data_IF_664152329884
#
_entry.id   IF_664152329884
#
_cell.length_a   1.000
_cell.length_b   1.000
_cell.length_c   1.000
_cell.angle_alpha   90.00
_cell.angle_beta   90.00
_cell.angle_gamma   90.00
#
_symmetry.space_group_name_H-M   'P 1'
#
loop_
_entity.id
_entity.type
_entity.pdbx_description
1 polymer ?
#
# COMPACT_ATOMS: atom_id res chain seq x y z
N UNK A 1 -7.48 15.26 11.15
CA UNK A 1 -7.94 15.57 9.66
C UNK A 1 -7.65 14.46 9.02
N UNK A 2 -8.56 14.43 8.29
CA UNK A 2 -9.09 12.96 7.70
C UNK A 2 -8.14 13.02 6.31
N UNK A 3 -7.46 12.03 5.87
CA UNK A 3 -6.93 12.20 4.62
C UNK A 3 -7.78 12.51 3.63
N UNK A 4 -6.96 13.38 2.54
CA UNK A 4 -7.63 13.91 1.17
C UNK A 4 -8.41 12.98 0.80
N UNK A 5 -8.80 13.02 -0.83
CA UNK A 5 -9.35 12.24 -1.94
C UNK A 5 -10.88 11.25 -1.45
N UNK A 6 -11.46 11.36 -0.42
CA UNK A 6 -12.22 10.55 0.29
C UNK A 6 -11.54 8.98 0.48
N UNK A 7 -10.26 9.41 0.92
CA UNK A 7 -9.74 8.07 1.26
C UNK A 7 -10.01 7.61 2.84
N UNK A 8 -10.39 6.63 2.98
CA UNK A 8 -10.87 6.70 4.31
C UNK A 8 -9.78 6.37 5.39
N UNK A 9 -9.74 7.08 6.29
CA UNK A 9 -8.73 7.15 7.44
C UNK A 9 -7.52 5.38 7.66
N UNK A 10 -8.84 4.56 8.39
CA UNK A 10 -7.90 3.15 8.34
C UNK A 10 -7.38 2.64 7.06
N UNK A 11 -7.81 2.82 5.56
CA UNK A 11 -7.39 2.38 4.48
C UNK A 11 -5.53 1.76 4.86
N UNK A 12 -5.66 0.88 4.26
CA UNK A 12 -4.28 1.03 4.06
C UNK A 12 -3.52 1.02 3.35
N UNK A 13 -2.00 1.62 3.35
CA UNK A 13 -1.85 2.10 2.24
C UNK A 13 0.16 1.67 1.97
N UNK A 14 0.93 1.61 1.33
CA UNK A 14 2.35 1.15 1.03
C UNK A 14 2.93 2.68 0.88
N UNK A 15 3.67 2.66 1.82
CA UNK A 15 4.56 3.94 1.79
C UNK A 15 5.73 4.24 1.54
N UNK A 16 6.27 5.00 0.39
CA UNK A 16 7.73 4.52 -0.17
C UNK A 16 8.28 6.21 -0.13
N UNK A 17 8.90 6.73 0.66
CA UNK A 17 9.28 7.83 0.89
C UNK A 17 8.37 8.89 1.13
N UNK A 18 7.86 9.81 0.74
CA UNK A 18 6.83 10.79 0.98
C UNK A 18 5.35 10.17 -0.30
N UNK A 19 5.69 9.08 -0.27
CA UNK A 19 4.66 8.67 -1.49
C UNK A 19 3.71 7.35 -1.06
N UNK A 20 2.31 7.49 -1.40
CA UNK A 20 1.48 6.47 -0.93
C UNK A 20 0.50 6.02 -1.51
N UNK A 21 0.61 4.60 -1.57
CA UNK A 21 -0.18 3.74 -2.92
C UNK A 21 -1.71 2.78 -2.17
N UNK A 22 -2.77 3.36 -2.40
CA UNK A 22 -3.60 2.75 -0.98
C UNK A 22 -3.46 1.11 -1.80
N UNK A 23 -4.01 0.21 -0.85
CA UNK A 23 -3.85 -1.41 -1.11
C UNK A 23 -5.06 -1.76 -1.88
N UNK A 24 -6.21 -0.86 -2.04
CA UNK A 24 -6.73 -0.88 -2.68
C UNK A 24 -6.79 -1.30 -4.61
N UNK A 25 -6.08 -0.42 -5.16
CA UNK A 25 -5.59 -0.67 -6.33
C UNK A 25 -4.97 -1.69 -6.65
N UNK A 26 -4.54 -2.52 -6.02
CA UNK A 26 -3.97 -4.23 -6.18
C UNK A 26 -5.60 -5.08 -6.16
N UNK A 27 -6.48 -4.71 -6.08
CA UNK A 27 -7.77 -5.13 -6.61
C UNK A 27 -7.54 -5.59 -7.77
N UNK A 28 -7.60 -4.67 -8.44
CA UNK A 28 -7.55 -4.73 -9.98
C UNK A 28 -6.12 -5.56 -10.68
N UNK A 29 -5.11 -5.25 -10.14
CA UNK A 29 -3.74 -5.26 -10.59
C UNK A 29 -2.90 -5.76 -9.58
N UNK A 30 -2.17 -7.07 -9.60
CA UNK A 30 -1.28 -7.14 -8.47
C UNK A 30 0.17 -6.61 -8.73
N UNK A 31 0.32 -5.95 -9.90
CA UNK A 31 1.21 -5.05 -9.80
C UNK A 31 1.27 -4.07 -10.52
N UNK A 32 2.02 -2.85 -9.57
CA UNK A 32 1.61 -1.34 -10.18
C UNK A 32 3.28 -0.64 -10.85
N UNK A 33 3.49 -0.31 -11.41
CA UNK A 33 4.42 0.30 -11.78
C UNK A 33 4.87 1.83 -12.10
N UNK A 34 5.11 2.52 -11.47
CA UNK A 34 4.68 4.05 -11.06
C UNK A 34 6.10 4.33 -10.38
N UNK A 35 6.34 5.94 -10.48
CA UNK A 35 7.18 6.50 -10.24
C UNK A 35 8.54 5.98 -9.86
N UNK A 36 9.54 5.16 -10.93
CA UNK A 36 10.50 4.28 -11.06
C UNK A 36 10.46 3.06 -10.33
N UNK A 37 9.07 2.74 -9.60
CA UNK A 37 9.27 1.69 -8.57
C UNK A 37 8.35 0.98 -9.44
N UNK A 38 8.12 -0.84 -9.02
CA UNK A 38 7.31 -1.50 -9.50
C UNK A 38 7.23 -2.47 -7.58
N UNK A 39 5.81 -2.32 -7.77
CA UNK A 39 5.27 -2.61 -6.24
C UNK A 39 4.71 -4.14 -7.03
N UNK A 40 4.55 -5.10 -5.97
CA UNK A 40 3.92 -6.19 -5.99
C UNK A 40 3.43 -6.66 -5.40
N UNK A 41 1.95 -7.28 -4.88
CA UNK A 41 0.89 -7.76 -4.10
C UNK A 41 1.05 -9.46 -4.61
N UNK A 42 0.69 -9.51 -3.25
CA UNK A 42 0.32 -10.94 -3.74
C UNK A 42 -0.74 -11.19 -2.27
N UNK A 43 -1.87 -12.02 -2.47
CA UNK A 43 -2.83 -12.14 -1.33
C UNK A 43 -2.13 -13.16 -0.19
N UNK A 44 -2.40 -12.83 1.45
CA UNK A 44 -1.51 -13.57 2.08
C UNK A 44 -1.70 -14.77 1.98
N UNK A 45 -1.01 -15.63 2.33
CA UNK A 45 -0.48 -16.93 2.50
C UNK A 45 -1.70 -17.22 3.65
N UNK A 46 -2.95 -16.49 3.84
CA UNK A 46 -3.73 -17.50 4.96
C UNK A 46 -3.52 -18.64 5.08
N UNK A 47 -3.15 -18.97 6.15
CA UNK A 47 -2.89 -20.13 6.76
C UNK A 47 -4.54 -20.64 7.49
N UNK A 48 -4.83 -21.80 7.90
CA UNK A 48 -6.39 -21.47 8.54
C UNK A 48 -6.35 -20.89 9.57
N UNK A 49 -4.81 -20.72 10.12
CA UNK A 49 -4.63 -19.98 11.58
C UNK A 49 -5.22 -17.97 11.11
N UNK A 50 -4.70 -17.95 10.36
CA UNK A 50 -5.27 -16.37 9.82
C UNK A 50 -6.83 -16.12 9.62
N UNK A 51 -7.92 -16.94 9.57
CA UNK A 51 -9.01 -16.55 9.66
C UNK A 51 -9.79 -15.55 9.96
N UNK A 52 -9.24 -15.05 11.05
CA UNK A 52 -9.90 -14.14 11.97
C UNK A 52 -9.31 -12.79 11.02
N UNK A 53 -7.76 -12.81 10.87
CA UNK A 53 -7.70 -11.53 9.85
C UNK A 53 -8.52 -11.40 8.80
N UNK A 54 -8.50 -11.97 8.11
CA UNK A 54 -9.48 -12.66 6.91
C UNK A 54 -10.91 -11.75 6.77
N UNK A 55 -11.02 -12.63 7.77
CA UNK A 55 -12.63 -12.30 8.17
C UNK A 55 -12.77 -10.89 8.07
N UNK A 56 -12.11 -10.01 8.89
CA UNK A 56 -12.22 -8.64 9.11
C UNK A 56 -11.44 -7.69 8.01
N UNK A 57 -11.53 -9.12 6.66
CA UNK A 57 -11.42 -8.05 5.45
C UNK A 57 -10.13 -7.48 5.51
N UNK A 58 -9.27 -7.80 5.91
CA UNK A 58 -7.88 -7.32 6.49
C UNK A 58 -6.62 -8.43 5.82
N UNK A 59 -6.60 -8.62 4.52
CA UNK A 59 -5.82 -9.70 4.37
C UNK A 59 -4.59 -8.49 3.62
N UNK A 60 -3.82 -7.91 4.20
CA UNK A 60 -3.05 -6.91 3.54
C UNK A 60 -1.60 -7.48 2.54
N UNK A 61 -1.64 -9.21 2.68
CA UNK A 61 -0.77 -9.36 1.74
C UNK A 61 0.53 -9.32 1.79
N UNK A 62 1.75 -9.85 1.21
CA UNK A 62 2.87 -9.30 1.34
C UNK A 62 3.09 -8.44 -0.28
N UNK A 63 4.09 -7.03 0.40
CA UNK A 63 4.21 -6.66 -0.82
C UNK A 63 5.63 -6.31 -0.81
N UNK A 64 5.81 -6.23 -1.56
CA UNK A 64 7.47 -5.97 -1.93
C UNK A 64 7.31 -4.73 -3.54
N UNK A 65 8.32 -4.14 -3.08
CA UNK A 65 8.61 -2.82 -3.49
C UNK A 65 10.59 -2.69 -4.30
N UNK A 66 10.52 -2.34 -5.15
CA UNK A 66 11.93 -2.64 -5.70
C UNK A 66 11.86 -1.70 -7.02
N UNK A 67 12.91 -1.34 -7.43
CA UNK A 67 13.44 -0.71 -8.40
C UNK A 67 13.20 -1.13 -9.37
N UNK A 68 12.46 -0.18 -10.36
CA UNK A 68 11.87 -0.72 -11.98
C UNK A 68 12.96 -1.14 -12.77
N UNK A 69 14.04 -0.09 -12.61
CA UNK A 69 15.54 -0.48 -13.26
C UNK A 69 16.05 -1.43 -12.68
N UNK A 70 16.98 -1.50 -11.98
CA UNK A 70 17.68 -2.82 -11.14
C UNK A 70 17.18 -3.69 -10.02
N UNK A 71 15.90 -3.63 -10.27
CA UNK A 71 15.32 -4.48 -9.33
C UNK A 71 15.86 -4.67 -7.84
N UNK A 72 16.39 -3.37 -7.33
CA UNK A 72 16.84 -3.48 -6.06
C UNK A 72 15.51 -3.16 -5.02
N UNK A 73 15.28 -4.16 -3.87
CA UNK A 73 14.44 -4.07 -3.31
C UNK A 73 14.65 -2.27 -2.68
N UNK A 74 13.63 -1.90 -2.52
CA UNK A 74 13.31 -0.66 -1.88
C UNK A 74 12.36 -0.56 -0.77
N UNK A 75 13.45 0.03 0.45
CA UNK A 75 12.02 0.52 1.63
C UNK A 75 10.95 0.90 1.79
N UNK A 76 10.28 -0.03 2.38
CA UNK A 76 8.82 0.80 2.65
C UNK A 76 8.21 -0.13 3.52
N UNK A 77 6.49 0.86 3.72
CA UNK A 77 6.11 0.42 5.26
C UNK A 77 4.90 0.47 4.48
N UNK A 78 4.05 -0.54 5.76
CA UNK A 78 2.18 -0.61 5.19
C UNK A 78 1.70 0.41 6.31
N UNK A 79 1.27 1.09 6.03
CA UNK A 79 0.90 2.43 7.12
C UNK A 79 -1.03 2.45 6.89
N UNK A 80 -1.78 3.04 8.11
CA UNK A 80 -2.66 3.82 7.69
C UNK A 80 -3.12 4.66 7.24
N UNK A 81 -4.13 5.24 6.30
CA UNK A 81 -4.24 6.18 5.42
C UNK A 81 -3.94 7.50 6.29
N UNK A 82 -4.98 7.22 8.02
CA UNK A 82 -4.62 8.35 8.66
C UNK A 82 -3.39 9.08 9.32
N UNK A 83 -2.58 7.92 9.13
CA UNK A 83 -1.39 7.60 9.90
C UNK A 83 -0.47 8.46 9.12
N UNK A 84 -0.21 8.23 7.63
CA UNK A 84 0.57 8.68 6.13
C UNK A 84 0.52 10.53 6.13
N UNK A 85 -0.94 10.74 6.24
CA UNK A 85 -0.96 12.22 6.11
C UNK A 85 -0.80 12.80 7.61
N UNK A 86 -1.28 12.45 8.78
CA UNK A 86 -0.58 12.76 9.98
C UNK A 86 1.02 13.10 9.44
N UNK A 87 1.87 12.37 9.07
CA UNK A 87 3.27 12.11 9.10
C UNK A 87 3.48 13.11 8.71
N UNK A 88 3.06 13.00 7.07
CA UNK A 88 3.49 13.69 5.70
C UNK A 88 2.23 14.24 5.14
N UNK A 89 2.08 15.11 5.88
CA UNK A 89 0.80 15.98 5.35
C UNK A 89 0.71 17.18 3.80
N UNK A 90 2.00 17.13 3.08
CA UNK A 90 2.32 17.01 1.86
C UNK A 90 2.53 16.03 0.81
N UNK A 91 2.36 15.05 1.70
CA UNK A 91 2.58 13.84 0.67
C UNK A 91 1.68 13.30 -0.42
N UNK A 92 2.29 12.47 -1.44
CA UNK A 92 1.68 12.45 -2.60
C UNK A 92 1.07 11.12 -2.77
N UNK A 93 0.19 11.47 -3.25
CA UNK A 93 -1.00 10.03 -2.90
C UNK A 93 -1.08 9.77 -4.19
N UNK A 94 -0.44 8.36 -4.68
CA UNK A 94 -0.28 7.51 -5.75
C UNK A 94 -1.62 6.87 -6.14
N UNK A 95 -2.78 7.51 -6.96
CA UNK A 95 -4.17 7.05 -7.29
C UNK A 95 -4.38 6.46 -8.55
N UNK A 96 -3.33 6.48 -9.32
CA UNK A 96 -3.76 5.87 -10.42
C UNK A 96 -4.48 6.95 -11.50
N UNK A 97 -4.08 7.90 -11.21
CA UNK A 97 -5.29 8.92 -11.93
C UNK A 97 -4.36 9.72 -13.11
#
# INVERSE_FOLDING_TARGET
>A
EPPPHDIPPLARVVRVGDRAWPLSRFADSATITEAGLRLEWRPGVASALDDASIANGRDVGAIRVFDAQTGADVVHEVVFAFAFHAFLPQGIWMLGL
#
